data_IF_871496771534
#
_entry.id   IF_871496771534
#
_cell.length_a   1.000
_cell.length_b   1.000
_cell.length_c   1.000
_cell.angle_alpha   90.00
_cell.angle_beta   90.00
_cell.angle_gamma   90.00
#
_symmetry.space_group_name_H-M   'P 1'
#
loop_
_entity.id
_entity.type
_entity.pdbx_description
1 polymer ?
#
# COMPACT_ATOMS: atom_id res chain seq x y z
N UNK A 1 4.93 3.46 3.66
CA UNK A 1 5.89 2.51 4.48
C UNK A 1 5.50 1.24 4.66
N UNK A 2 5.77 0.52 5.07
CA UNK A 2 5.62 -0.74 4.62
C UNK A 2 4.81 -1.52 5.84
N UNK A 3 3.53 -2.08 5.65
CA UNK A 3 3.11 -2.89 5.98
C UNK A 3 4.28 -4.28 5.95
N UNK A 4 4.60 -5.05 7.07
CA UNK A 4 4.98 -6.44 7.03
C UNK A 4 3.46 -6.95 7.11
N UNK A 5 3.90 -8.01 6.08
CA UNK A 5 2.67 -8.81 5.74
C UNK A 5 2.40 -10.11 7.36
N UNK A 6 1.38 -9.82 7.33
CA UNK A 6 1.14 -11.17 8.33
C UNK A 6 1.52 -12.20 8.11
N UNK A 7 2.44 -13.04 8.79
CA UNK A 7 3.57 -14.46 8.54
C UNK A 7 3.07 -14.82 7.60
N UNK A 8 3.89 -16.12 6.84
CA UNK A 8 3.91 -17.37 6.39
C UNK A 8 4.33 -16.72 4.44
N UNK A 9 5.11 -17.14 4.03
CA UNK A 9 6.03 -17.56 2.13
C UNK A 9 5.51 -16.68 1.27
N UNK A 10 4.25 -15.97 1.59
CA UNK A 10 3.69 -14.92 0.77
C UNK A 10 4.88 -13.54 0.42
N UNK A 11 4.99 -13.05 -0.66
CA UNK A 11 5.64 -11.57 -0.81
C UNK A 11 4.19 -10.73 -0.65
N UNK A 12 3.18 -10.86 0.05
CA UNK A 12 2.25 -10.38 -0.27
C UNK A 12 2.04 -8.91 0.63
N UNK A 13 2.31 -7.59 0.28
CA UNK A 13 2.63 -6.77 1.22
C UNK A 13 1.33 -5.51 1.25
N UNK A 14 1.08 -5.25 1.77
CA UNK A 14 -0.21 -4.31 2.23
C UNK A 14 0.85 -2.93 2.15
N UNK A 15 0.08 -2.10 1.37
CA UNK A 15 0.26 -0.62 1.31
C UNK A 15 -1.02 0.32 1.91
N UNK A 16 -0.92 1.05 2.66
CA UNK A 16 -1.63 2.50 3.16
C UNK A 16 -1.44 3.37 2.62
N UNK A 17 -2.09 4.16 1.78
CA UNK A 17 -1.55 4.81 0.87
C UNK A 17 -2.48 6.45 0.39
N UNK A 18 -1.56 7.63 0.81
CA UNK A 18 -2.33 8.98 1.18
C UNK A 18 -2.64 10.00 -0.17
N UNK A 19 -2.48 9.52 -1.53
CA UNK A 19 -2.85 9.92 -2.10
C UNK A 19 -2.96 9.62 -3.74
N UNK A 20 -3.60 9.41 -4.62
CA UNK A 20 -3.06 8.75 -6.11
C UNK A 20 -2.23 10.39 -6.41
N UNK A 21 -0.86 10.47 -7.30
CA UNK A 21 -0.34 11.28 -7.46
C UNK A 21 0.17 11.56 -9.04
N UNK A 22 -0.27 10.38 -9.97
CA UNK A 22 -0.44 10.16 -11.43
C UNK A 22 -0.76 8.72 -11.91
N UNK A 23 -1.22 9.07 -12.73
CA UNK A 23 -2.15 7.65 -13.23
C UNK A 23 -1.56 7.65 -15.13
N UNK A 24 -0.72 6.62 -15.14
CA UNK A 24 -0.92 6.36 -16.55
C UNK A 24 -2.49 6.00 -17.60
N UNK A 25 -2.01 7.28 -18.32
CA UNK A 25 -3.17 7.03 -18.97
C UNK A 25 -4.02 6.08 -20.14
N UNK A 26 -3.43 4.78 -19.94
CA UNK A 26 -3.87 3.29 -20.46
C UNK A 26 -4.27 2.53 -18.89
N UNK A 27 -3.86 2.80 -17.91
CA UNK A 27 -4.26 2.69 -16.62
C UNK A 27 -3.49 1.46 -15.62
N UNK A 28 -2.27 0.79 -16.80
CA UNK A 28 -1.52 -0.10 -16.58
C UNK A 28 -0.27 0.25 -15.29
N UNK A 29 -0.58 1.76 -14.77
CA UNK A 29 0.67 1.96 -14.32
C UNK A 29 0.27 3.42 -13.44
N UNK A 30 0.80 3.49 -12.06
CA UNK A 30 0.37 4.87 -11.07
C UNK A 30 0.94 4.71 -10.37
N UNK A 31 1.22 6.16 -9.72
CA UNK A 31 2.24 6.74 -8.46
C UNK A 31 1.38 6.84 -7.81
N UNK A 32 1.31 7.21 -6.03
CA UNK A 32 0.64 7.26 -4.89
C UNK A 32 2.03 8.16 -4.57
N UNK A 33 1.76 8.91 -3.27
CA UNK A 33 2.65 9.25 -2.50
C UNK A 33 2.07 8.85 -0.91
N UNK A 34 3.27 7.90 -0.36
CA UNK A 34 2.64 7.62 1.04
C UNK A 34 2.77 8.62 2.20
N UNK A 35 2.36 8.20 3.71
CA UNK A 35 2.00 9.26 4.27
C UNK A 35 3.85 9.91 5.06
N UNK A 36 4.53 9.13 4.75
CA UNK A 36 6.07 9.17 4.90
C UNK A 36 6.60 10.09 3.82
N UNK A 37 6.05 10.91 2.87
CA UNK A 37 6.29 11.75 1.49
C UNK A 37 7.05 11.17 0.52
N UNK A 38 7.04 9.69 0.48
CA UNK A 38 7.70 9.03 -0.25
C UNK A 38 6.70 8.57 -1.50
N UNK A 39 7.34 8.66 -2.73
CA UNK A 39 6.26 8.04 -3.83
C UNK A 39 6.96 6.57 -4.33
N UNK A 40 5.68 5.85 -4.41
CA UNK A 40 5.40 4.37 -4.75
C UNK A 40 4.89 4.51 -6.16
N UNK A 41 5.83 3.66 -6.98
CA UNK A 41 5.31 3.01 -8.55
C UNK A 41 4.59 1.80 -8.60
N UNK A 42 3.65 1.53 -8.53
CA UNK A 42 2.45 0.58 -8.72
C UNK A 42 2.19 0.39 -10.35
N UNK A 43 2.28 -1.09 -10.40
CA UNK A 43 2.30 -1.85 -12.01
C UNK A 43 1.44 -2.99 -11.68
N UNK A 44 0.36 -3.10 -12.95
CA UNK A 44 -0.57 -3.58 -12.94
C UNK A 44 -0.93 -4.71 -13.99
N UNK A 45 -0.78 -6.45 -13.86
CA UNK A 45 -1.42 -6.89 -14.76
C UNK A 45 -2.41 -6.52 -15.86
N UNK A 46 -3.23 -5.63 -15.57
CA UNK A 46 -4.58 -5.37 -16.04
C UNK A 46 -4.53 -3.96 -15.87
N UNK A 47 -5.26 -3.17 -16.55
CA UNK A 47 -5.41 -1.58 -16.42
C UNK A 47 -6.47 -1.26 -15.41
N UNK A 48 -6.98 -0.52 -14.68
CA UNK A 48 -7.39 0.11 -13.89
C UNK A 48 -8.52 -0.13 -14.39
N UNK A 49 -9.85 -0.73 -13.91
CA UNK A 49 -10.96 -0.37 -14.06
C UNK A 49 -12.31 0.58 -13.78
N UNK A 50 -11.71 1.72 -12.85
CA UNK A 50 -12.42 2.72 -12.00
C UNK A 50 -11.25 3.89 -12.22
N UNK A 51 -11.77 5.07 -11.55
CA UNK A 51 -10.65 5.81 -11.21
C UNK A 51 -10.47 5.73 -9.61
N UNK A 52 -9.41 6.19 -9.58
CA UNK A 52 -8.42 5.73 -8.54
C UNK A 52 -8.71 7.53 -7.88
N UNK A 53 -8.92 7.45 -6.51
CA UNK A 53 -9.16 8.71 -5.65
C UNK A 53 -8.46 8.53 -4.02
N UNK A 54 -8.50 9.59 -3.31
CA UNK A 54 -8.32 9.48 -1.83
C UNK A 54 -7.35 8.24 -1.51
N UNK A 55 -7.72 7.78 -0.09
CA UNK A 55 -6.85 6.32 0.26
C UNK A 55 -6.97 5.12 -0.69
N UNK A 56 -5.81 4.29 -0.26
CA UNK A 56 -6.10 3.52 -1.75
C UNK A 56 -4.89 2.08 -0.71
N UNK A 57 -5.47 0.97 -0.65
CA UNK A 57 -5.07 -0.21 -0.14
C UNK A 57 -4.08 -0.60 -1.66
N UNK A 58 -2.48 -0.89 -1.49
CA UNK A 58 -2.57 -1.11 -1.91
C UNK A 58 -2.09 -3.04 -2.07
N UNK A 59 -2.28 -3.98 -2.65
CA UNK A 59 -1.64 -5.49 -2.79
C UNK A 59 -1.00 -6.28 -3.90
N UNK A 60 -0.03 -6.40 -3.38
CA UNK A 60 0.79 -7.42 -4.50
C UNK A 60 2.28 -7.44 -3.77
N UNK A 61 2.94 -7.68 -4.63
CA UNK A 61 4.02 -8.04 -4.47
C UNK A 61 5.85 -6.97 -4.71
N UNK A 62 6.40 -6.38 -3.92
CA UNK A 62 7.26 -5.56 -4.10
C UNK A 62 8.56 -5.74 -4.78
N UNK A 63 8.77 -4.84 -5.77
CA UNK A 63 9.70 -5.40 -7.36
C UNK A 63 10.88 -4.58 -6.61
N UNK A 64 10.97 -3.62 -5.36
CA UNK A 64 11.87 -2.89 -5.49
C UNK A 64 11.86 -1.96 -3.82
N UNK A 65 12.49 -0.91 -3.77
CA UNK A 65 12.05 -0.27 -2.28
C UNK A 65 10.77 0.77 -2.17
N UNK A 66 10.31 1.05 -4.08
CA UNK A 66 9.59 2.20 -3.96
C UNK A 66 8.87 1.57 -5.27
N UNK A 67 9.19 0.56 -5.86
CA UNK A 67 7.87 0.07 -6.48
C UNK A 67 7.13 -1.45 -6.31
N UNK A 68 6.13 -1.38 -6.85
CA UNK A 68 4.93 -2.51 -6.22
C UNK A 68 4.58 -3.09 -7.75
N UNK A 69 4.57 -4.08 -7.92
CA UNK A 69 3.54 -5.21 -8.49
C UNK A 69 2.15 -5.48 -7.86
N UNK A 70 0.83 -4.62 -8.75
CA UNK A 70 -0.09 -5.02 -7.69
C UNK A 70 -1.02 -6.15 -8.16
N UNK A 71 -1.54 -6.65 -7.61
CA UNK A 71 -2.84 -7.96 -7.23
C UNK A 71 -4.21 -7.21 -7.48
N UNK A 72 -4.44 -6.68 -6.52
CA UNK A 72 -5.34 -5.67 -5.80
C UNK A 72 -5.39 -4.83 -5.26
N UNK A 73 -6.39 -4.00 -5.24
CA UNK A 73 -6.59 -2.47 -5.12
C UNK A 73 -8.14 -2.64 -3.93
N UNK A 74 -7.87 -1.65 -2.93
CA UNK A 74 -8.81 -1.15 -2.49
C UNK A 74 -8.64 0.20 -1.86
N UNK A 75 -10.24 0.82 -2.55
CA UNK A 75 -10.16 2.51 -2.44
C UNK A 75 -11.15 2.54 -1.17
N UNK A 76 -10.08 3.70 0.39
CA UNK A 76 -11.38 3.85 1.24
C UNK A 76 -12.46 5.10 0.86
N UNK A 77 -13.61 4.96 1.34
CA UNK A 77 -15.26 6.05 1.30
C UNK A 77 -14.06 7.23 2.09
N UNK A 78 -14.33 8.78 1.44
CA UNK A 78 -13.66 10.10 2.07
C UNK A 78 -14.18 9.93 3.34
N UNK A 79 -15.70 9.48 3.52
CA UNK A 79 -16.36 9.46 4.93
C UNK A 79 -15.01 8.80 6.35
N UNK A 80 -14.63 7.56 5.78
CA UNK A 80 -13.80 6.54 6.31
C UNK A 80 -12.64 7.09 6.71
N UNK A 81 -11.93 8.57 5.76
CA UNK A 81 -10.26 9.18 6.05
C UNK A 81 -10.63 10.43 6.63
N UNK A 82 -12.06 10.97 6.73
CA UNK A 82 -11.91 12.36 6.87
C UNK A 82 -11.26 12.65 8.79
N UNK A 83 -10.85 11.41 9.63
CA UNK A 83 -10.32 11.71 10.33
C UNK A 83 -8.94 10.73 10.57
N UNK A 84 -8.41 10.58 9.53
CA UNK A 84 -7.17 9.64 9.20
C UNK A 84 -5.86 11.04 10.03
N UNK A 85 -5.39 10.20 10.71
CA UNK A 85 -3.96 10.88 11.11
C UNK A 85 -2.79 10.21 10.97
N UNK A 86 -2.46 10.15 9.62
CA UNK A 86 -1.24 9.78 9.09
C UNK A 86 0.04 9.84 10.09
N UNK A 87 0.30 10.61 11.00
CA UNK A 87 1.42 10.30 12.14
C UNK A 87 1.22 8.93 13.56
N UNK A 88 0.10 8.83 13.66
CA UNK A 88 -0.41 8.10 14.46
C UNK A 88 -0.18 6.69 13.70
N UNK A 89 -0.78 7.05 12.08
CA UNK A 89 -0.40 5.32 11.59
C UNK A 89 0.63 5.26 11.40
N UNK A 90 1.39 5.74 10.82
CA UNK A 90 3.15 5.99 10.94
C UNK A 90 3.61 4.96 12.10
N UNK A 91 3.22 5.85 13.45
CA UNK A 91 3.83 5.45 14.90
C UNK A 91 3.33 3.75 15.18
N UNK A 92 1.86 3.44 14.55
CA UNK A 92 1.57 2.21 14.64
C UNK A 92 2.07 0.99 13.62
N UNK A 93 1.90 1.71 12.62
CA UNK A 93 3.17 0.84 11.88
C UNK A 93 4.70 0.42 12.45
N UNK A 94 5.11 1.68 12.91
CA UNK A 94 6.46 1.23 13.17
C UNK A 94 6.23 0.60 14.79
N UNK A 95 5.67 0.56 15.39
CA UNK A 95 5.11 -0.16 16.43
C UNK A 95 5.17 -1.61 16.17
N UNK A 96 3.96 -2.12 15.22
CA UNK A 96 3.77 -3.86 14.46
C UNK A 96 4.80 -4.03 13.90
N UNK A 97 5.97 -3.08 13.46
CA UNK A 97 7.38 -3.89 12.50
C UNK A 97 8.59 -4.39 13.78
N UNK A 98 8.43 -3.74 15.13
CA UNK A 98 9.25 -4.26 16.34
C UNK A 98 9.20 -5.46 17.22
N UNK A 99 7.39 -5.60 17.05
CA UNK A 99 7.53 -7.25 17.19
C UNK A 99 7.71 -7.97 16.64
N UNK A 100 8.22 -9.10 16.98
CA UNK A 100 8.63 -10.25 15.86
C UNK A 100 7.03 -10.81 15.84
N UNK A 101 6.36 -11.28 14.44
CA UNK A 101 5.16 -11.55 14.53
C UNK A 101 5.75 -13.14 15.03
N UNK A 102 4.26 -13.22 16.16
CA UNK A 102 4.57 -14.59 16.59
C UNK A 102 3.33 -15.81 15.46
N UNK A 103 3.01 -15.35 14.56
CA UNK A 103 2.41 -16.04 13.68
C UNK A 103 2.90 -16.25 12.10
N UNK A 104 4.93 -15.95 12.52
CA UNK A 104 5.54 -16.45 11.34
C UNK A 104 6.03 -17.76 11.48
N UNK A 105 5.64 -19.02 11.08
CA UNK A 105 5.76 -20.24 10.81
C UNK A 105 7.07 -20.56 10.42
N UNK A 106 8.38 -20.29 11.04
CA UNK A 106 9.73 -21.07 10.74
C UNK A 106 9.87 -22.10 9.69
N UNK A 107 9.61 -22.49 8.44
CA UNK A 107 9.40 -23.22 7.33
C UNK A 107 11.23 -22.59 6.62
#
# INVERSE_FOLDING_TARGET
MKLAAAGGADNDKNYFENSISWVHPNGSKWELETTDGRVVSISMGMPLSEELSGFVEVRGICQGPTAVFCNSYLTFPPDMTDKFEPDLYNEAVKLVNTVPNPWTQSG
#
